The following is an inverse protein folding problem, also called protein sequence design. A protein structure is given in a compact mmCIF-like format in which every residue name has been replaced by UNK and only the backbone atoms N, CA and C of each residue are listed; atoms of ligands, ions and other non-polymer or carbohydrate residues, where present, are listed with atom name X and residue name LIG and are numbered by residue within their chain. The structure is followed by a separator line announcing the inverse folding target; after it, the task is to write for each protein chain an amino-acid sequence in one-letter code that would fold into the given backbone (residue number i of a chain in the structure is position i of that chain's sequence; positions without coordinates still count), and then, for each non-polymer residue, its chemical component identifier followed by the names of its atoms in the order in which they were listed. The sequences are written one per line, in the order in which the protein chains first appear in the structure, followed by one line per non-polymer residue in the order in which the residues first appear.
data_IF_115715565119
#
_entry.id   IF_115715565119
#
_cell.length_a   1.000
_cell.length_b   1.000
_cell.length_c   1.000
_cell.angle_alpha   90.00
_cell.angle_beta   90.00
_cell.angle_gamma   90.00
#
_symmetry.space_group_name_H-M   'P 1'
#
loop_
_entity.id
_entity.type
_entity.pdbx_description
1 polymer ?
#
# COMPACT_ATOMS: atom_id res chain seq x y z
N UNK A 1 22.99 5.25 4.20
CA UNK A 1 22.97 3.94 3.49
C UNK A 1 22.11 3.02 2.95
N UNK A 2 21.63 3.34 1.52
CA UNK A 2 20.86 2.48 1.02
C UNK A 2 20.86 0.83 1.69
N UNK A 3 19.77 0.57 1.99
CA UNK A 3 19.35 -0.81 2.37
C UNK A 3 19.43 -1.87 1.68
N UNK A 4 20.81 -1.83 1.48
CA UNK A 4 20.99 -3.64 0.09
C UNK A 4 20.81 -4.68 1.20
N UNK A 5 19.82 -5.14 0.85
CA UNK A 5 19.52 -6.53 1.23
C UNK A 5 20.09 -7.14 0.09
N UNK A 6 20.80 -8.37 0.32
CA UNK A 6 20.87 -9.43 -0.32
C UNK A 6 20.16 -10.33 -0.66
N UNK A 7 18.63 -10.21 -0.23
CA UNK A 7 17.83 -11.37 -0.26
C UNK A 7 17.08 -11.02 -1.85
N UNK A 8 17.02 -12.37 -2.53
CA UNK A 8 16.23 -12.24 -3.91
C UNK A 8 15.07 -11.58 -3.76
N UNK A 9 14.62 -10.48 -4.24
CA UNK A 9 12.86 -10.45 -3.92
C UNK A 9 12.15 -11.46 -4.47
N UNK A 10 11.06 -11.81 -4.17
CA UNK A 10 10.03 -13.16 -4.79
C UNK A 10 9.55 -12.90 -5.67
N UNK A 11 9.66 -13.99 -6.64
CA UNK A 11 9.77 -14.24 -7.82
C UNK A 11 9.05 -15.07 -8.46
N UNK A 12 7.86 -15.63 -9.36
CA UNK A 12 7.49 -16.56 -10.59
C UNK A 12 7.76 -16.09 -12.05
N UNK A 13 8.55 -17.05 -12.60
CA UNK A 13 8.06 -16.05 -14.24
C UNK A 13 6.85 -16.13 -14.64
N UNK A 14 6.24 -15.23 -15.92
CA UNK A 14 5.46 -15.28 -16.13
C UNK A 14 4.95 -16.74 -17.30
N UNK A 15 3.24 -17.06 -17.08
CA UNK A 15 3.02 -18.09 -17.46
C UNK A 15 3.43 -17.77 -19.26
N UNK A 16 3.66 -18.91 -20.28
CA UNK A 16 3.71 -18.72 -21.40
C UNK A 16 2.36 -18.42 -21.90
N UNK A 17 1.11 -18.56 -21.45
CA UNK A 17 -0.73 -18.15 -21.83
C UNK A 17 -0.85 -17.27 -21.11
N UNK A 18 0.05 -15.81 -20.68
CA UNK A 18 -0.33 -15.31 -19.81
C UNK A 18 -0.39 -13.86 -20.37
N UNK A 19 -1.20 -13.56 -21.09
CA UNK A 19 -1.31 -11.82 -22.07
C UNK A 19 -1.28 -10.89 -21.07
N UNK A 20 -1.61 -11.15 -19.38
CA UNK A 20 -1.89 -9.58 -18.85
C UNK A 20 -0.48 -9.01 -18.34
N UNK A 21 -0.16 -7.70 -18.13
CA UNK A 21 1.06 -7.20 -17.88
C UNK A 21 1.26 -7.81 -16.49
N UNK A 22 0.23 -7.93 -15.22
CA UNK A 22 0.78 -8.38 -14.15
C UNK A 22 0.32 -10.19 -14.06
N UNK A 23 1.02 -10.61 -13.59
CA UNK A 23 0.74 -12.27 -13.47
C UNK A 23 0.72 -12.72 -11.54
N UNK A 24 -0.60 -13.77 -11.36
CA UNK A 24 -0.76 -13.96 -9.58
C UNK A 24 0.08 -14.91 -9.69
N UNK A 25 0.99 -15.33 -8.51
CA UNK A 25 1.72 -16.26 -7.95
C UNK A 25 0.52 -17.43 -8.13
N UNK A 26 1.47 -18.65 -8.54
CA UNK A 26 0.52 -19.79 -8.93
C UNK A 26 0.30 -20.30 -7.74
N UNK A 27 0.64 -20.19 -6.34
CA UNK A 27 0.35 -20.78 -5.03
C UNK A 27 0.10 -19.66 -3.75
N UNK A 28 -1.02 -18.83 -4.81
CA UNK A 28 -1.50 -17.75 -4.04
C UNK A 28 -2.87 -18.57 -3.33
N UNK A 29 -3.05 -17.88 -2.12
CA UNK A 29 -2.33 -16.83 -1.21
C UNK A 29 -1.54 -17.14 -0.61
N UNK A 30 -0.09 -16.13 -0.07
CA UNK A 30 0.99 -16.54 0.40
C UNK A 30 1.08 -15.84 2.01
N UNK A 31 -0.18 -16.08 2.84
CA UNK A 31 -0.70 -15.36 4.06
C UNK A 31 -2.18 -15.80 3.87
N UNK A 32 -2.63 -17.08 4.63
CA UNK A 32 -4.05 -17.46 5.27
C UNK A 32 -4.56 -16.86 6.37
N UNK A 33 -6.12 -16.68 6.37
CA UNK A 33 -6.72 -15.84 7.35
C UNK A 33 -6.56 -16.37 8.38
N UNK A 34 -5.79 -17.57 9.16
CA UNK A 34 -5.68 -17.91 9.76
C UNK A 34 -4.30 -18.73 10.55
N UNK A 35 -3.27 -17.82 9.92
CA UNK A 35 -1.84 -18.21 9.97
C UNK A 35 -1.53 -17.60 11.47
N UNK A 36 -2.21 -16.63 12.17
CA UNK A 36 -1.77 -16.66 13.61
C UNK A 36 -2.89 -16.90 14.90
N UNK A 37 -2.68 -17.22 15.93
CA UNK A 37 -3.74 -18.07 16.99
C UNK A 37 -5.31 -16.94 16.88
N UNK A 38 -5.04 -15.65 16.48
CA UNK A 38 -5.96 -14.54 17.14
C UNK A 38 -6.96 -14.08 15.48
N UNK A 39 -6.29 -14.62 14.71
CA UNK A 39 -6.51 -14.03 13.32
C UNK A 39 -8.10 -14.54 13.01
N UNK A 40 -8.85 -13.62 12.70
CA UNK A 40 -10.10 -14.20 12.26
C UNK A 40 -9.50 -14.02 10.56
N UNK A 41 -8.75 -13.03 9.86
CA UNK A 41 -8.34 -12.77 8.57
C UNK A 41 -6.91 -12.14 8.87
N UNK A 42 -6.37 -11.95 7.49
CA UNK A 42 -4.84 -11.05 7.58
C UNK A 42 -4.60 -10.86 6.10
N UNK A 43 -4.35 -9.44 6.01
CA UNK A 43 -4.11 -8.55 4.96
C UNK A 43 -3.68 -7.38 4.69
N UNK A 44 -3.70 -6.65 3.91
CA UNK A 44 -3.53 -5.04 3.14
C UNK A 44 -2.10 -4.86 3.98
N UNK A 45 -1.00 -5.76 4.09
CA UNK A 45 0.56 -6.17 4.52
C UNK A 45 1.41 -4.93 3.62
N UNK A 46 2.38 -4.53 4.65
CA UNK A 46 3.34 -3.75 4.09
C UNK A 46 5.04 -4.83 4.53
N UNK A 47 5.26 -4.71 3.20
CA UNK A 47 6.68 -5.50 3.31
C UNK A 47 7.60 -4.59 2.73
N UNK A 48 9.06 -4.41 3.50
CA UNK A 48 10.27 -4.06 2.92
C UNK A 48 11.42 -5.01 2.98
N UNK A 49 12.36 -5.06 2.32
CA UNK A 49 13.95 -5.32 2.78
C UNK A 49 14.15 -4.90 3.92
N UNK A 50 14.83 -6.24 4.49
CA UNK A 50 15.43 -5.54 6.25
C UNK A 50 16.22 -6.86 6.15
N UNK A 51 17.65 -6.35 6.58
CA UNK A 51 18.41 -7.02 6.90
C UNK A 51 19.03 -8.24 5.56
N UNK A 52 19.36 -9.57 6.16
CA UNK A 52 19.22 -10.44 5.09
C UNK A 52 18.22 -11.08 4.90
N UNK A 53 16.74 -10.78 4.63
CA UNK A 53 15.57 -11.22 4.11
C UNK A 53 14.60 -9.76 4.38
N UNK A 54 13.38 -10.07 4.97
CA UNK A 54 12.06 -9.07 4.39
C UNK A 54 11.63 -9.02 6.12
N UNK A 55 11.12 -7.84 6.43
CA UNK A 55 10.36 -7.30 7.34
C UNK A 55 8.77 -7.20 6.85
N UNK A 56 8.12 -6.70 7.69
CA UNK A 56 6.96 -6.61 7.53
C UNK A 56 5.75 -5.90 8.57
N UNK A 57 4.80 -5.07 8.13
CA UNK A 57 3.44 -4.57 9.20
C UNK A 57 2.80 -5.60 8.48
N UNK A 58 1.87 -5.88 9.06
CA UNK A 58 0.62 -6.63 8.88
C UNK A 58 -0.51 -6.47 9.70
N UNK A 59 -1.56 -6.33 8.83
CA UNK A 59 -3.17 -5.83 9.66
C UNK A 59 -3.34 -6.94 9.49
N UNK A 60 -4.02 -7.54 10.70
CA UNK A 60 -4.17 -8.76 11.22
C UNK A 60 -5.81 -8.06 11.90
N UNK A 61 -7.02 -8.74 11.48
CA UNK A 61 -8.15 -8.50 11.76
C UNK A 61 -8.94 -9.53 13.26
N UNK A 62 -8.80 -9.57 14.54
CA UNK A 62 -8.98 -10.42 15.60
C UNK A 62 -10.23 -11.07 14.92
N UNK A 63 -10.20 -12.55 15.78
CA UNK A 63 -11.95 -12.86 16.12
C UNK A 63 -13.14 -12.30 16.34
N UNK A 64 -12.69 -11.06 17.19
CA UNK A 64 -13.96 -10.27 17.26
C UNK A 64 -13.62 -8.67 16.21
N UNK A 65 -13.42 -9.58 15.00
CA UNK A 65 -13.04 -8.10 13.80
C UNK A 65 -12.10 -6.84 14.10
N UNK A 66 -11.71 -6.95 15.55
CA UNK A 66 -11.16 -5.61 16.12
C UNK A 66 -9.46 -5.29 15.16
N UNK A 67 -9.37 -4.49 14.22
CA UNK A 67 -8.52 -4.42 13.46
C UNK A 67 -7.06 -3.87 14.09
N UNK A 68 -5.95 -4.46 13.95
CA UNK A 68 -4.55 -3.91 14.76
C UNK A 68 -3.36 -4.21 13.85
N UNK A 69 -2.09 -3.59 14.07
CA UNK A 69 -1.01 -3.95 13.08
C UNK A 69 -0.30 -5.12 14.18
N UNK A 70 0.02 -5.68 13.39
CA UNK A 70 1.82 -6.84 13.91
C UNK A 70 3.19 -6.79 13.08
N UNK A 71 4.00 -7.04 13.60
CA UNK A 71 5.41 -6.80 12.91
C UNK A 71 5.34 -8.57 12.36
N UNK A 72 6.33 -9.08 11.51
CA UNK A 72 6.57 -10.03 11.03
C UNK A 72 7.53 -10.02 10.10
N UNK A 73 8.38 -11.03 9.94
CA UNK A 73 9.76 -11.66 8.78
C UNK A 73 9.86 -12.47 8.30
N UNK A 74 10.70 -12.57 7.05
CA UNK A 74 10.42 -13.64 6.15
C UNK A 74 11.95 -13.55 5.23
N UNK A 75 12.34 -14.92 5.20
CA UNK A 75 13.70 -14.75 4.72
C UNK A 75 13.36 -15.06 3.25
N UNK A 76 12.36 -15.41 2.72
CA UNK A 76 12.03 -15.32 1.02
C UNK A 76 11.18 -14.51 0.66
N UNK A 77 10.38 -13.90 1.46
CA UNK A 77 8.91 -12.82 1.23
C UNK A 77 7.70 -13.41 1.14
N UNK A 78 7.73 -15.34 1.02
CA UNK A 78 6.99 -15.86 1.06
C UNK A 78 6.31 -16.23 2.02
N UNK A 79 7.73 -17.00 3.07
CA UNK A 79 6.93 -17.68 4.46
C UNK A 79 7.06 -17.02 5.30
N UNK A 80 6.35 -16.54 6.07
CA UNK A 80 6.19 -15.09 7.07
C UNK A 80 6.20 -16.37 8.23
N UNK A 81 6.98 -15.53 8.98
CA UNK A 81 6.74 -15.48 10.89
C UNK A 81 6.03 -14.52 11.28
N UNK A 82 4.70 -14.25 11.53
CA UNK A 82 4.18 -12.99 12.07
C UNK A 82 4.01 -12.92 13.58
N UNK A 83 4.49 -11.73 14.28
CA UNK A 83 3.92 -11.80 16.14
C UNK A 83 2.85 -12.29 16.28
N UNK A 84 2.61 -12.78 17.53
CA UNK A 84 1.34 -13.49 17.83
C UNK A 84 0.59 -12.41 18.78
N UNK A 85 1.38 -10.97 18.88
CA UNK A 85 0.56 -10.00 19.46
C UNK A 85 1.06 -8.66 18.68
N UNK A 86 -0.14 -7.82 18.79
CA UNK A 86 -0.07 -6.79 17.93
C UNK A 86 1.06 -5.92 18.52
N UNK A 87 1.48 -4.83 17.26
CA UNK A 87 2.71 -4.02 17.53
C UNK A 87 2.21 -2.88 18.69
N UNK A 88 2.94 -3.03 20.29
CA UNK A 88 3.21 -1.84 21.17
C UNK A 88 3.89 -0.56 20.77
N UNK A 89 3.55 0.28 21.04
CA UNK A 89 4.02 1.76 20.93
C UNK A 89 4.14 2.50 21.68
N UNK A 90 5.34 2.94 21.39
CA UNK A 90 6.39 3.74 22.83
C UNK A 90 6.00 5.39 22.18
N UNK A 91 5.77 6.17 22.83
CA UNK A 91 5.57 7.88 22.30
C UNK A 91 6.90 7.95 21.87
N UNK A 92 7.29 8.83 20.45
CA UNK A 92 8.06 8.96 19.39
C UNK A 92 7.96 10.69 19.47
N UNK A 93 7.39 11.18 18.88
CA UNK A 93 7.58 12.55 18.57
C UNK A 93 6.45 13.86 19.69
N UNK A 94 5.47 12.50 20.12
CA UNK A 94 4.45 13.27 21.57
C UNK A 94 4.65 12.36 22.07
N UNK A 95 3.67 13.23 22.84
CA UNK A 95 3.11 12.21 23.89
C UNK A 95 2.09 11.15 23.44
N UNK A 96 1.96 9.37 24.00
CA UNK A 96 1.24 8.66 23.51
C UNK A 96 -0.34 9.03 23.14
N UNK A 97 -0.80 9.21 21.68
CA UNK A 97 -2.08 9.18 21.36
C UNK A 97 -2.52 7.90 21.38
N UNK A 98 -3.97 8.11 21.96
CA UNK A 98 -4.88 6.64 22.38
C UNK A 98 -5.35 6.65 20.45
N UNK A 99 -5.34 5.17 20.19
CA UNK A 99 -5.61 4.68 18.86
C UNK A 99 -6.54 3.70 19.17
N UNK A 100 -7.96 3.94 18.48
CA UNK A 100 -9.41 2.81 18.63
C UNK A 100 -8.78 1.70 17.84
N UNK A 101 -8.62 2.01 16.61
CA UNK A 101 -7.74 0.84 15.79
C UNK A 101 -6.59 1.03 14.81
N UNK A 102 -5.83 0.31 14.38
CA UNK A 102 -4.67 0.41 13.27
C UNK A 102 -5.29 -0.72 12.21
N UNK A 103 -5.14 -0.11 10.92
CA UNK A 103 -4.84 -1.00 9.66
C UNK A 103 -4.37 -0.21 8.30
N UNK A 104 -4.33 -1.27 7.29
CA UNK A 104 -3.97 -0.82 5.95
C UNK A 104 -1.99 0.22 6.37
N UNK A 105 -1.23 -0.61 6.92
CA UNK A 105 0.00 0.27 6.67
C UNK A 105 0.88 -0.10 5.97
N UNK A 106 1.70 0.84 5.49
CA UNK A 106 2.54 0.99 4.52
C UNK A 106 3.70 1.58 5.21
N UNK A 107 5.14 1.29 4.56
CA UNK A 107 6.10 0.59 5.12
C UNK A 107 7.64 1.45 4.26
N UNK A 108 8.58 2.10 4.78
CA UNK A 108 9.61 3.02 3.68
C UNK A 108 10.69 3.12 4.56
N UNK A 109 12.03 3.08 4.28
CA UNK A 109 12.83 3.30 4.65
C UNK A 109 13.51 5.17 4.00
N UNK A 110 12.90 5.91 4.93
CA UNK A 110 13.73 7.33 4.90
C UNK A 110 15.01 7.60 5.24
N UNK A 111 16.11 8.33 5.64
CA UNK A 111 17.45 8.71 5.86
C UNK A 111 18.14 7.17 6.48
N UNK A 112 17.60 7.09 7.89
CA UNK A 112 18.65 6.14 8.94
C UNK A 112 17.31 5.39 9.40
N UNK A 113 15.81 5.19 9.29
CA UNK A 113 14.87 4.42 10.14
C UNK A 113 13.84 4.33 8.91
N UNK A 114 13.01 3.13 9.20
CA UNK A 114 11.85 2.76 8.92
C UNK A 114 10.41 3.86 9.37
N UNK A 115 9.99 4.46 8.07
CA UNK A 115 9.04 4.67 8.53
C UNK A 115 7.30 3.48 8.39
N UNK A 116 6.35 4.24 8.82
CA UNK A 116 5.57 3.73 8.68
C UNK A 116 4.11 4.53 8.92
N UNK A 117 3.23 4.17 7.79
CA UNK A 117 2.02 5.12 8.01
C UNK A 117 0.47 4.01 8.17
N UNK A 118 -0.13 4.22 8.77
CA UNK A 118 -1.49 3.86 8.92
C UNK A 118 -2.67 4.57 9.07
N UNK A 119 -4.30 3.60 8.52
CA UNK A 119 -5.20 4.21 9.05
C UNK A 119 -5.51 3.73 10.60
N UNK A 120 -5.31 5.51 11.28
CA UNK A 120 -5.14 4.92 12.92
C UNK A 120 -6.94 5.62 13.31
N UNK A 121 -7.38 5.16 14.32
CA UNK A 121 -8.37 5.69 14.55
C UNK A 121 -8.25 6.61 16.09
N UNK A 122 -8.88 7.90 15.58
CA UNK A 122 -8.72 8.68 16.55
C UNK A 122 -9.93 9.83 16.74
N UNK A 123 -10.88 9.71 16.72
CA UNK A 123 -12.17 10.12 17.01
C UNK A 123 -12.92 9.86 15.52
N UNK A 124 -12.39 9.47 14.68
CA UNK A 124 -12.61 9.19 13.46
C UNK A 124 -11.05 8.16 12.70
N UNK A 125 -11.03 8.25 10.86
CA UNK A 125 -10.28 7.80 10.45
C UNK A 125 -9.14 8.89 10.29
N UNK A 126 -8.01 9.03 10.88
CA UNK A 126 -6.87 9.54 10.38
C UNK A 126 -5.72 8.48 10.07
N UNK A 127 -4.39 9.05 9.36
CA UNK A 127 -3.06 8.56 8.58
C UNK A 127 -2.41 9.06 10.22
N UNK A 128 -2.06 7.65 11.16
CA UNK A 128 -1.05 7.52 11.85
C UNK A 128 0.48 7.88 11.30
N UNK A 129 1.27 8.15 11.83
CA UNK A 129 2.47 8.03 11.88
C UNK A 129 3.50 7.29 12.72
N UNK A 130 4.59 6.21 12.56
CA UNK A 130 5.35 5.81 13.20
C UNK A 130 6.85 5.64 12.71
N UNK A 131 7.48 5.24 13.48
CA UNK A 131 9.13 4.27 12.68
C UNK A 131 9.34 3.67 13.92
N UNK A 132 10.57 2.72 13.31
CA UNK A 132 11.38 1.67 14.13
C UNK A 132 12.55 1.62 13.29
N UNK A 133 13.52 1.32 13.79
CA UNK A 133 15.00 1.19 13.61
C UNK A 133 14.96 -0.55 12.97
N UNK A 134 14.22 -1.78 13.57
CA UNK A 134 14.72 -2.91 14.18
C UNK A 134 13.14 -4.43 13.81
N UNK A 135 11.95 -3.45 13.49
CA UNK A 135 11.05 -3.69 13.91
C UNK A 135 10.75 -4.98 15.09
N UNK A 136 11.33 -4.17 15.68
CA UNK A 136 10.77 -4.76 17.61
C UNK A 136 10.44 -3.68 18.29
N UNK A 137 10.91 -2.27 18.46
CA UNK A 137 10.67 -1.49 19.06
C UNK A 137 9.58 -0.62 18.27
N UNK A 138 8.41 0.18 18.45
CA UNK A 138 7.72 1.16 17.30
C UNK A 138 7.83 2.17 17.97
N UNK A 139 7.90 3.37 17.47
CA UNK A 139 7.59 4.50 17.98
C UNK A 139 6.84 5.45 17.41
N UNK A 140 5.31 5.71 18.06
CA UNK A 140 4.34 6.38 17.37
C UNK A 140 4.28 8.38 17.65
N UNK A 141 4.31 8.77 16.16
CA UNK A 141 4.03 10.27 16.17
C UNK A 141 3.06 10.44 16.36
N UNK A 142 2.95 12.07 16.30
CA UNK A 142 1.68 12.63 15.97
C UNK A 142 0.99 12.26 14.53
N UNK A 143 -0.90 12.11 14.64
CA UNK A 143 -1.13 11.50 13.09
C UNK A 143 -1.04 13.47 12.55
N UNK A 144 -0.88 12.78 10.99
CA UNK A 144 -0.48 13.59 10.24
C UNK A 144 -1.36 14.60 10.05
N UNK A 145 -2.87 14.38 9.60
CA UNK A 145 -3.68 15.20 9.71
C UNK A 145 -5.48 14.98 10.48
N UNK A 146 -5.89 15.80 10.74
CA UNK A 146 -7.06 15.57 11.05
C UNK A 146 -7.81 14.71 10.35
N UNK A 147 -8.87 13.80 10.95
CA UNK A 147 -10.37 13.12 10.20
C UNK A 147 -11.10 13.75 9.50
N UNK A 148 -11.50 13.05 8.23
CA UNK A 148 -11.71 11.88 7.72
C UNK A 148 -10.57 11.91 6.60
N UNK A 149 -9.72 10.62 6.98
CA UNK A 149 -8.47 10.16 5.85
C UNK A 149 -7.94 9.11 6.17
N UNK A 150 -7.56 8.32 4.80
CA UNK A 150 -7.15 7.46 4.81
C UNK A 150 -5.78 7.25 3.46
N UNK A 151 -5.50 6.16 3.55
CA UNK A 151 -4.38 5.56 2.42
C UNK A 151 -3.01 6.79 2.44
N UNK A 152 -1.97 7.43 3.65
CA UNK A 152 -1.23 7.86 3.86
C UNK A 152 -0.32 6.75 3.44
N UNK A 153 0.50 7.79 2.92
CA UNK A 153 2.01 6.79 1.81
C UNK A 153 2.75 7.35 1.21
N UNK A 154 4.09 7.46 2.31
CA UNK A 154 5.33 8.49 2.22
C UNK A 154 6.10 8.38 0.57
N UNK A 155 6.22 9.35 0.46
CA UNK A 155 7.28 8.77 -0.45
C UNK A 155 8.80 8.62 -0.39
N UNK A 156 9.80 7.47 -0.60
CA UNK A 156 10.58 6.98 -0.49
C UNK A 156 12.11 8.41 -0.05
N UNK A 157 12.04 9.32 -0.61
CA UNK A 157 13.34 10.28 0.20
C UNK A 157 12.37 12.13 -0.37
N UNK A 158 13.09 12.62 0.77
CA UNK A 158 12.47 14.28 0.30
C UNK A 158 12.40 14.66 -0.90
N UNK A 159 11.10 15.48 -1.14
CA UNK A 159 11.57 16.09 -2.26
C UNK A 159 11.60 17.51 -1.93
N UNK A 160 12.61 18.48 -2.72
CA UNK A 160 12.80 19.75 -2.61
C UNK A 160 13.06 19.79 -0.81
N UNK A 161 13.57 18.92 -0.14
CA UNK A 161 14.21 19.40 1.27
C UNK A 161 12.76 18.81 2.25
N UNK A 162 11.69 18.37 1.44
CA UNK A 162 10.49 18.11 2.46
C UNK A 162 10.25 16.52 2.44
N UNK A 163 9.78 16.05 3.63
CA UNK A 163 8.43 14.69 3.26
C UNK A 163 7.57 15.11 2.51
N UNK A 164 7.20 13.93 1.58
CA UNK A 164 6.42 13.93 1.39
C UNK A 164 5.13 12.76 1.27
N UNK A 165 3.76 13.18 1.27
CA UNK A 165 3.13 12.48 1.87
C UNK A 165 1.90 12.13 1.00
N UNK A 166 1.60 11.34 0.25
CA UNK A 166 -0.20 10.79 -0.53
C UNK A 166 -0.91 10.67 0.82
N UNK A 167 -2.10 11.28 0.89
CA UNK A 167 -3.46 10.83 1.62
C UNK A 167 -4.32 11.05 0.77
N UNK A 168 -5.78 10.29 0.94
CA UNK A 168 -6.76 10.29 0.90
C UNK A 168 -8.09 10.95 1.50
N UNK A 169 -8.39 12.25 1.20
CA UNK A 169 -9.67 12.49 2.80
C UNK A 169 -10.97 11.78 2.38
N UNK A 170 -11.54 11.86 3.20
CA UNK A 170 -12.71 10.75 3.48
C UNK A 170 -13.62 11.24 4.16
N UNK A 171 -14.57 10.13 4.52
CA UNK A 171 -15.47 10.46 5.26
C UNK A 171 -15.68 9.61 6.63
N UNK A 172 -16.42 9.41 7.50
CA UNK A 172 -16.76 8.07 8.65
C UNK A 172 -16.69 7.21 8.69
N UNK A 173 -17.23 6.88 7.50
CA UNK A 173 -17.98 5.38 6.92
C UNK A 173 -16.96 4.83 5.56
N UNK A 174 -18.19 4.04 5.21
CA UNK A 174 -17.48 3.42 3.63
C UNK A 174 -17.38 4.67 2.17
N UNK A 175 -16.62 5.54 2.21
CA UNK A 175 -16.71 6.73 1.97
C UNK A 175 -16.90 6.52 -0.11
N UNK A 176 -17.62 6.84 -0.79
CA UNK A 176 -18.36 6.73 -1.58
C UNK A 176 -17.41 8.14 -2.86
N UNK A 177 -16.38 8.86 -2.29
CA UNK A 177 -15.70 9.18 -3.23
C UNK A 177 -14.28 9.17 -2.89
N UNK A 178 -13.48 9.64 -3.83
CA UNK A 178 -11.70 9.63 -2.64
C UNK A 178 -10.80 9.70 -3.76
N UNK A 179 -10.45 11.21 -3.87
CA UNK A 179 -8.97 11.82 -4.92
C UNK A 179 -8.25 11.47 -3.97
N UNK A 180 -7.01 11.44 -5.00
CA UNK A 180 -5.31 11.42 -4.26
C UNK A 180 -4.64 12.31 -3.86
N UNK A 181 -4.07 12.93 -2.84
CA UNK A 181 -4.00 14.11 -2.52
C UNK A 181 -2.38 14.17 -2.07
N UNK A 182 -1.13 15.19 -2.27
CA UNK A 182 -0.28 14.95 -1.46
C UNK A 182 0.09 16.23 -0.94
N UNK A 183 0.57 16.15 0.62
CA UNK A 183 0.94 16.92 1.85
C UNK A 183 3.09 17.12 2.00
N UNK A 184 2.80 17.74 1.90
CA UNK A 184 4.78 18.30 2.45
C UNK A 184 4.72 18.94 3.92
N UNK A 185 6.03 18.32 4.24
CA UNK A 185 6.32 18.26 5.84
C UNK A 185 8.07 18.71 5.66
N UNK A 186 8.48 19.84 6.79
CA UNK A 186 9.46 19.93 7.00
C UNK A 186 10.01 18.74 7.84
N UNK A 187 9.54 18.12 8.87
CA UNK A 187 9.56 17.09 10.16
C UNK A 187 8.88 16.38 10.57
N UNK A 188 8.35 15.95 9.36
CA UNK A 188 7.26 14.84 9.80
C UNK A 188 6.41 15.26 10.71
N UNK A 189 5.63 16.29 11.28
CA UNK A 189 5.37 16.34 12.64
C UNK A 189 3.94 17.43 11.94
N UNK A 190 4.21 18.81 10.77
CA UNK A 190 3.61 19.71 10.57
C UNK A 190 3.42 19.68 8.96
N UNK A 191 1.90 19.38 8.90
CA UNK A 191 1.86 18.97 7.25
C UNK A 191 1.08 20.33 6.35
N UNK A 192 1.47 20.73 5.70
CA UNK A 192 1.15 22.10 4.95
C UNK A 192 1.19 21.34 2.99
N UNK A 193 1.24 22.47 2.85
CA UNK A 193 1.36 22.70 0.78
C UNK A 193 0.54 21.50 0.41
N UNK A 194 -0.64 21.81 0.56
CA UNK A 194 -1.49 20.20 0.18
C UNK A 194 -2.15 20.82 -1.79
N UNK A 195 -1.60 19.37 -2.43
CA UNK A 195 -2.36 19.48 -4.06
C UNK A 195 -3.19 18.25 -4.50
N UNK A 196 -4.16 18.28 -5.02
CA UNK A 196 -4.47 17.45 -5.67
C UNK A 196 -3.30 16.51 -6.50
N UNK A 197 -3.20 15.98 -6.32
CA UNK A 197 -2.34 14.63 -7.15
C UNK A 197 -3.38 13.76 -8.78
N UNK A 198 -4.27 13.49 -8.69
CA UNK A 198 -5.37 12.54 -9.11
C UNK A 198 -6.96 12.70 -8.71
N UNK A 199 -7.92 13.11 -9.57
CA UNK A 199 -9.10 12.29 -9.32
C UNK A 199 -9.32 11.19 -9.87
N UNK A 200 -11.26 10.87 -9.20
CA UNK A 200 -11.84 9.55 -9.76
C UNK A 200 -11.78 10.39 -11.70
N UNK A 201 -11.83 9.13 -12.37
CA UNK A 201 -12.26 9.05 -13.99
C UNK A 201 -13.83 9.04 -14.08
N UNK A 202 -14.25 10.21 -14.82
CA UNK A 202 -15.41 10.03 -15.40
C UNK A 202 -15.89 8.16 -16.15
N UNK A 203 -16.91 7.62 -15.39
CA UNK A 203 -17.58 6.01 -15.85
C UNK A 203 -17.11 5.99 -17.74
N UNK A 204 -17.78 6.86 -18.33
CA UNK A 204 -17.54 6.54 -19.65
C UNK A 204 -15.65 6.64 -20.07
N UNK A 205 -14.84 6.67 -19.37
CA UNK A 205 -13.83 6.93 -19.84
C UNK A 205 -12.92 6.19 -19.24
N UNK A 206 -13.11 5.47 -17.95
CA UNK A 206 -12.61 4.64 -17.19
C UNK A 206 -13.56 4.58 -15.88
N UNK A 207 -14.31 3.36 -16.30
CA UNK A 207 -15.45 2.81 -15.34
C UNK A 207 -15.10 2.21 -13.84
N UNK A 208 -13.91 1.59 -13.98
CA UNK A 208 -13.49 0.61 -12.74
C UNK A 208 -12.90 1.93 -11.41
N UNK A 209 -12.38 2.95 -11.85
CA UNK A 209 -11.73 4.21 -10.94
C UNK A 209 -13.01 5.55 -10.90
N UNK A 210 -14.05 4.68 -10.74
CA UNK A 210 -14.71 6.36 -10.85
C UNK A 210 -15.40 6.47 -9.92
N UNK A 211 -15.62 5.52 -8.80
CA UNK A 211 -16.05 6.00 -7.63
C UNK A 211 -15.41 6.65 -6.30
N UNK A 212 -13.81 5.90 -6.34
CA UNK A 212 -12.72 6.55 -5.66
C UNK A 212 -11.27 5.98 -6.09
N UNK A 213 -10.45 6.47 -5.81
CA UNK A 213 -8.98 5.98 -5.74
C UNK A 213 -8.57 6.45 -4.74
N UNK A 214 -6.83 5.06 -4.33
CA UNK A 214 -6.60 5.72 -3.46
C UNK A 214 -4.91 5.12 -3.37
N UNK A 215 -3.99 5.89 -3.17
CA UNK A 215 -2.33 5.89 -3.13
C UNK A 215 -2.30 3.89 -2.33
N UNK A 216 -1.45 3.41 -2.93
CA UNK A 216 -1.24 1.10 -2.87
C UNK A 216 0.15 1.47 -2.14
N UNK A 217 1.54 1.27 -3.14
CA UNK A 217 2.36 0.94 -2.39
C UNK A 217 3.14 1.94 -2.23
N UNK A 218 4.20 2.45 -1.80
CA UNK A 218 5.48 3.27 -1.51
C UNK A 218 6.06 3.54 -3.34
N UNK A 219 5.55 5.00 -3.88
CA UNK A 219 6.45 5.07 -5.05
C UNK A 219 7.54 4.70 -5.34
N UNK A 220 7.88 4.42 -6.27
CA UNK A 220 8.63 3.79 -7.15
C UNK A 220 9.41 4.62 -7.60
N UNK A 221 10.72 5.16 -7.36
CA UNK A 221 11.34 6.21 -8.83
C UNK A 221 12.31 5.38 -9.67
N UNK A 222 11.33 5.66 -10.96
CA UNK A 222 11.77 5.57 -11.75
C UNK A 222 12.22 6.21 -12.94
N UNK A 223 12.99 6.05 -13.92
CA UNK A 223 13.90 7.48 -14.86
C UNK A 223 12.89 8.38 -15.34
N UNK A 224 11.32 8.06 -15.83
CA UNK A 224 10.50 8.78 -15.42
C UNK A 224 10.01 9.92 -14.47
N UNK A 225 9.77 9.25 -13.36
CA UNK A 225 9.45 10.01 -12.32
C UNK A 225 9.24 8.80 -11.44
N UNK A 226 7.78 9.13 -10.53
CA UNK A 226 7.33 7.79 -9.55
C UNK A 226 6.60 7.16 -9.93
N UNK A 227 6.60 6.11 -10.18
CA UNK A 227 5.67 5.41 -10.41
C UNK A 227 5.12 4.42 -9.20
N UNK A 228 3.68 5.18 -9.56
CA UNK A 228 2.69 5.41 -8.25
C UNK A 228 1.30 3.91 -8.56
N UNK A 229 1.73 2.82 -7.98
CA UNK A 229 0.36 1.68 -8.50
C UNK A 229 -0.36 2.16 -7.21
N UNK A 230 -1.62 2.31 -7.78
CA UNK A 230 -2.89 2.52 -6.93
C UNK A 230 -4.18 2.02 -7.05
N UNK A 231 -5.13 1.98 -5.94
CA UNK A 231 -6.51 1.10 -6.00
C UNK A 231 -7.04 2.18 -6.81
N UNK A 232 -8.59 1.55 -7.44
CA UNK A 232 -9.45 2.35 -8.29
C UNK A 232 -10.86 1.03 -7.89
N UNK A 233 -11.71 2.16 -7.76
CA UNK A 233 -13.12 1.64 -7.31
C UNK A 233 -14.34 2.17 -8.37
N UNK A 234 -15.04 0.82 -8.90
CA UNK A 234 -16.72 0.88 -8.73
C UNK A 234 -17.28 0.54 -7.93
N UNK A 235 -18.75 1.27 -7.97
CA UNK A 235 -19.51 0.78 -7.51
C UNK A 235 -20.57 0.37 -8.19
N UNK A 236 -20.92 -1.12 -8.01
CA UNK A 236 -21.67 -1.83 -8.55
C UNK A 236 -23.32 -1.72 -7.47
N UNK A 237 -23.96 -2.67 -8.29
CA UNK A 237 -25.62 -2.66 -7.74
C UNK A 237 -25.48 -3.76 -6.46
N UNK A 238 -24.28 -4.72 -6.28
CA UNK A 238 -24.04 -5.15 -4.94
C UNK A 238 -22.83 -4.81 -4.14
N UNK A 239 -22.15 -3.51 -4.21
CA UNK A 239 -21.29 -2.81 -3.82
C UNK A 239 -20.20 -2.82 -4.13
N UNK A 240 -18.87 -2.37 -3.60
CA UNK A 240 -17.94 -2.06 -4.57
C UNK A 240 -16.62 -3.13 -5.22
N UNK A 241 -16.44 -2.72 -6.11
CA UNK A 241 -15.08 -4.10 -6.48
C UNK A 241 -13.93 -2.97 -6.80
N UNK A 242 -12.90 -3.11 -6.00
CA UNK A 242 -11.44 -2.90 -6.13
C UNK A 242 -10.43 -3.61 -7.02
N UNK A 243 -10.12 -2.20 -7.73
CA UNK A 243 -8.94 -2.62 -8.89
C UNK A 243 -7.75 -2.45 -8.68
N UNK A 244 -6.40 -2.96 -9.25
CA UNK A 244 -5.20 -1.79 -9.37
C UNK A 244 -4.81 -1.41 -10.86
N UNK A 245 -4.12 0.24 -11.33
CA UNK A 245 -3.75 0.66 -11.64
C UNK A 245 -2.46 1.26 -11.60
N UNK A 246 -1.89 2.04 -12.63
CA UNK A 246 -0.47 2.44 -12.20
C UNK A 246 -0.35 4.34 -13.27
N UNK A 247 -0.19 5.17 -12.15
CA UNK A 247 0.46 6.31 -12.87
C UNK A 247 1.88 7.04 -13.03
N UNK A 248 2.56 7.33 -13.42
CA UNK A 248 4.26 8.16 -13.57
C UNK A 248 3.53 9.60 -13.45
N UNK A 249 4.16 9.87 -11.90
CA UNK A 249 4.04 11.16 -11.25
C UNK A 249 5.09 11.98 -11.59
N UNK A 250 5.72 13.24 -12.10
CA UNK A 250 6.67 13.95 -12.15
C UNK A 250 7.29 13.75 -11.29
N UNK A 251 8.91 13.81 -11.04
CA UNK A 251 9.97 13.37 -9.88
C UNK A 251 9.97 14.25 -9.10
N UNK A 252 9.95 16.11 -8.98
CA UNK A 252 10.05 16.87 -8.59
C UNK A 252 8.74 17.62 -8.46
N UNK A 253 7.27 17.38 -8.62
CA UNK A 253 6.00 17.66 -8.82
C UNK A 253 5.17 16.89 -8.87
N UNK A 254 5.23 15.82 -7.74
CA UNK A 254 4.24 14.52 -7.32
C UNK A 254 3.08 14.89 -7.72
N UNK A 255 2.74 16.28 -7.70
CA UNK A 255 0.79 16.80 -8.14
C UNK A 255 0.69 16.47 -9.62
N UNK A 256 1.67 16.78 -10.50
CA UNK A 256 1.65 16.41 -11.63
C UNK A 256 1.92 14.93 -12.32
N UNK A 257 0.59 14.44 -12.55
CA UNK A 257 0.56 13.34 -13.63
C UNK A 257 0.98 13.43 -14.57
N UNK A 258 1.84 12.48 -15.11
CA UNK A 258 2.86 12.59 -16.22
C UNK A 258 1.77 11.44 -17.10
N UNK A 259 1.66 10.46 -16.40
CA UNK A 259 0.90 9.27 -17.13
C UNK A 259 0.12 8.37 -16.16
N UNK A 260 -1.14 7.87 -16.77
CA UNK A 260 -1.86 7.22 -15.87
C UNK A 260 -3.03 6.20 -16.57
N UNK A 261 -2.85 4.87 -16.41
CA UNK A 261 -3.51 3.56 -16.96
C UNK A 261 -5.30 4.31 -16.89
N UNK A 262 -5.97 4.15 -17.97
CA UNK A 262 -6.91 4.21 -18.58
C UNK A 262 -7.50 2.39 -18.20
N UNK A 263 -7.12 1.43 -18.35
CA UNK A 263 -7.29 0.22 -17.99
C UNK A 263 -6.83 -0.10 -16.81
N UNK A 264 -7.33 -1.15 -15.82
CA UNK A 264 -6.98 -1.43 -14.73
C UNK A 264 -5.35 -2.88 -14.88
N UNK A 265 -4.27 -2.63 -14.02
CA UNK A 265 -3.51 -4.25 -14.06
C UNK A 265 -3.70 -5.07 -14.03
N UNK A 266 -5.21 -5.43 -12.36
CA UNK A 266 -4.97 -6.45 -11.86
C UNK A 266 -6.79 -6.28 -11.19
N UNK A 267 -7.24 -6.72 -11.53
CA UNK A 267 -8.78 -6.57 -10.51
C UNK A 267 -9.24 -8.05 -10.23
N UNK A 268 -9.77 -7.95 -9.08
CA UNK A 268 -10.81 -9.35 -8.49
C UNK A 268 -11.13 -10.52 -9.44
N UNK A 269 -10.87 -11.44 -10.18
CA UNK A 269 -10.65 -12.53 -11.11
C UNK A 269 -10.60 -14.03 -10.54
N UNK A 270 -10.05 -14.64 -9.52
CA UNK A 270 -9.87 -15.60 -8.39
C UNK A 270 -10.49 -15.73 -6.97
N UNK A 271 -10.89 -17.08 -7.11
CA UNK A 271 -11.79 -17.25 -5.45
C UNK A 271 -11.31 -16.43 -4.60
N UNK A 272 -9.89 -16.39 -4.39
CA UNK A 272 -9.70 -16.06 -2.97
C UNK A 272 -9.41 -14.13 -3.21
N UNK A 273 -10.33 -13.66 -4.29
CA UNK A 273 -10.35 -12.24 -4.85
C UNK A 273 -12.11 -12.19 -4.01
N UNK A 274 -12.11 -12.77 -4.95
CA UNK A 274 -14.22 -13.11 -5.41
C UNK A 274 -14.79 -12.68 -3.91
N UNK A 275 -14.51 -13.81 -2.86
CA UNK A 275 -15.08 -14.59 -1.80
C UNK A 275 -14.33 -14.59 -0.69
N UNK A 276 -14.72 -13.69 0.36
CA UNK A 276 -14.06 -13.49 1.39
C UNK A 276 -14.93 -12.94 2.59
N UNK A 277 -14.29 -11.70 3.73
CA UNK A 277 -14.89 -11.14 4.21
C UNK A 277 -15.50 -9.88 4.01
N UNK A 278 -14.72 -9.53 2.00
CA UNK A 278 -15.21 -8.26 1.58
C UNK A 278 -14.72 -9.00 0.10
N UNK A 279 -16.22 -9.01 -0.63
CA UNK A 279 -15.76 -9.69 -1.89
C UNK A 279 -15.30 -8.73 -2.98
N UNK A 280 -14.82 -9.30 -4.00
CA UNK A 280 -14.24 -8.11 -5.27
C UNK A 280 -13.18 -7.08 -4.46
N UNK A 281 -12.28 -7.88 -3.88
CA UNK A 281 -10.96 -6.89 -3.42
C UNK A 281 -9.46 -7.58 -4.25
N UNK A 282 -8.67 -6.82 -4.79
CA UNK A 282 -7.84 -6.50 -5.17
C UNK A 282 -6.94 -5.14 -4.66
N UNK A 283 -6.51 -5.31 -3.11
CA UNK A 283 -6.02 -3.91 -2.97
C UNK A 283 -4.16 -4.04 -2.12
N UNK A 284 -3.37 -2.97 -2.98
CA UNK A 284 -2.14 -3.19 -3.16
C UNK A 284 -1.89 -2.20 -2.17
N UNK A 285 -0.33 -3.07 -1.52
CA UNK A 285 -0.10 -1.94 -0.03
C UNK A 285 1.65 -2.58 0.17
N UNK A 286 2.46 -3.48 -0.77
CA UNK A 286 3.57 -3.17 -0.75
C UNK A 286 3.91 -3.92 -2.17
N UNK A 287 5.08 -2.94 -2.67
CA UNK A 287 5.86 -3.80 -4.07
C UNK A 287 7.51 -3.53 -3.69
N UNK A 288 7.96 -4.73 -4.11
CA UNK A 288 9.37 -4.99 -3.97
C UNK A 288 9.95 -4.62 -5.81
N UNK A 289 10.78 -4.04 -5.77
CA UNK A 289 11.10 -4.06 -7.14
C UNK A 289 13.02 -4.33 -7.67
N UNK A 290 13.38 -4.74 -8.36
CA UNK A 290 14.56 -5.69 -8.68
C UNK A 290 14.86 -4.84 -10.42
N UNK A 291 15.40 -3.54 -10.31
CA UNK A 291 15.40 -2.57 -11.62
C UNK A 291 16.13 -3.39 -12.98
N UNK A 292 17.79 -3.90 -11.86
CA UNK A 292 18.64 -5.13 -12.69
C UNK A 292 18.07 -6.29 -13.61
N UNK A 293 17.15 -6.49 -12.86
CA UNK A 293 16.71 -7.91 -13.00
C UNK A 293 14.94 -7.81 -13.97
N UNK A 294 14.57 -6.55 -14.01
CA UNK A 294 13.62 -6.48 -14.70
C UNK A 294 12.10 -6.73 -13.97
N UNK A 295 12.17 -7.09 -12.38
CA UNK A 295 11.33 -7.36 -11.67
C UNK A 295 10.52 -6.73 -10.63
N UNK A 296 9.22 -6.88 -10.50
CA UNK A 296 8.22 -6.52 -9.76
C UNK A 296 7.38 -6.99 -8.97
N UNK A 297 7.31 -7.21 -7.68
CA UNK A 297 6.33 -7.83 -6.65
C UNK A 297 5.67 -6.92 -5.98
N UNK A 298 4.05 -7.26 -6.07
CA UNK A 298 3.43 -6.37 -5.95
C UNK A 298 2.44 -7.48 -4.35
N UNK A 299 2.42 -7.15 -3.56
CA UNK A 299 1.81 -7.18 -2.21
C UNK A 299 0.38 -7.03 -2.36
N UNK A 300 -0.59 -7.64 -2.44
CA UNK A 300 -1.74 -6.93 -2.13
C UNK A 300 -3.03 -8.05 -1.69
N UNK A 301 -3.95 -7.24 -0.56
CA UNK A 301 -5.03 -7.54 0.22
C UNK A 301 -6.09 -8.41 -1.06
N UNK A 302 -6.56 -9.53 -0.74
CA UNK A 302 -7.55 -10.18 -1.24
C UNK A 302 -8.62 -10.16 -0.47
N UNK A 303 -9.87 -9.95 -1.06
CA UNK A 303 -11.26 -10.15 -0.45
C UNK A 303 -11.16 -9.81 0.98
N UNK A 304 -10.21 -8.96 1.50
CA UNK A 304 -9.86 -8.68 3.13
C UNK A 304 -9.70 -9.87 3.88
N UNK A 305 -8.96 -11.17 3.35
CA UNK A 305 -9.44 -12.18 4.07
C UNK A 305 -8.11 -12.28 4.09
N UNK A 306 -7.35 -12.37 2.77
CA UNK A 306 -5.53 -13.38 2.40
C UNK A 306 -4.79 -12.25 2.09
N UNK A 307 -2.99 -12.40 2.08
CA UNK A 307 -2.42 -11.79 1.11
C UNK A 307 -2.40 -12.81 0.18
N UNK A 308 -1.86 -11.62 -1.05
CA UNK A 308 -1.41 -13.26 -2.28
C UNK A 308 -0.60 -11.50 -2.80
N UNK A 309 0.29 -12.32 -3.48
CA UNK A 309 0.78 -11.90 -4.31
C UNK A 309 1.28 -11.63 -6.32
N UNK A 310 1.16 -11.16 -7.07
CA UNK A 310 1.79 -10.45 -8.12
C UNK A 310 2.40 -10.50 -9.21
N UNK A 311 3.41 -10.91 -10.02
CA UNK A 311 4.40 -10.25 -10.26
C UNK A 311 4.19 -9.52 -11.42
N UNK A 312 5.53 -8.35 -11.62
CA UNK A 312 5.00 -8.07 -13.56
C UNK A 312 6.69 -8.20 -13.94
N UNK A 313 6.95 -7.06 -15.06
CA UNK A 313 8.43 -6.35 -15.33
C UNK A 313 8.18 -5.36 -15.03
N UNK A 314 9.22 -4.27 -14.39
CA UNK A 314 9.07 -2.88 -14.53
C UNK A 314 8.88 -2.00 -15.84
N UNK A 315 9.91 -2.79 -17.07
CA UNK A 315 9.68 -2.05 -18.26
C UNK A 315 8.23 -2.44 -18.69
N UNK A 316 7.24 -3.72 -19.06
CA UNK A 316 6.06 -3.91 -18.97
C UNK A 316 5.33 -2.93 -18.64
N UNK A 317 5.15 -2.78 -16.75
CA UNK A 317 4.08 -2.03 -16.20
C UNK A 317 4.45 -0.51 -17.05
N UNK A 318 5.75 -0.24 -16.94
CA UNK A 318 6.48 1.47 -17.07
C UNK A 318 5.43 1.40 -18.54
N UNK A 319 5.78 0.79 -19.61
CA UNK A 319 5.39 0.84 -20.92
C UNK A 319 3.52 0.56 -21.36
N UNK A 320 3.29 -0.24 -20.38
CA UNK A 320 1.50 -0.22 -20.36
C UNK A 320 1.02 1.00 -19.68
N UNK A 321 1.47 1.46 -18.76
CA UNK A 321 1.31 2.56 -18.37
C UNK A 321 1.30 4.15 -19.33
N UNK A 322 2.41 4.35 -20.24
CA UNK A 322 2.39 5.36 -20.98
C UNK A 322 1.36 5.12 -22.55
N UNK A 323 1.62 3.58 -22.66
CA UNK A 323 0.82 3.55 -23.69
C UNK A 323 -0.89 3.68 -23.75
N UNK A 324 -1.27 3.15 -22.38
CA UNK A 324 -2.79 3.23 -22.09
C UNK A 324 -2.76 3.97 -21.07
N UNK A 325 -2.15 5.52 -22.02
CA UNK A 325 -2.82 6.61 -20.53
C UNK A 325 -4.07 7.02 -20.98
N UNK A 326 -5.10 7.77 -20.25
CA UNK A 326 -6.10 9.09 -19.72
C UNK A 326 -5.75 9.89 -20.93
#
# INVERSE_FOLDING_TARGET
MKTKTNAPIPWEEKPKDCTDVLWRYSNNPIINRYDIPSSNSIFNSAVVPFNDGFAGVFRCDNKAVQMNIFAGFSKDGINWDINHKPIEMKPGNTEMIHSDYKYDPRVVFIDDRYWITWCNGYHGPTIGIGYTYDFKEFYQCENAFLPFNRNGVLFPQKINGKYAMLSRPSDNGHTPFGDIYVSYSPDMKYWGEHRVVMKVTPFPESAWQCTKIGAGPIPILIDEGWLLIYHGVITTCNGFRYAMGTAILDKNSPDKVLYRTRDYLLGPAVDYEMIGDVQNVVFPCAALHDAEKDRLAIYYGAADTVVALAFGKMSEVIAFTKQNSL
#
